data_IF_670116334309
#
_entry.id   IF_670116334309
#
_cell.length_a   1.000
_cell.length_b   1.000
_cell.length_c   1.000
_cell.angle_alpha   90.00
_cell.angle_beta   90.00
_cell.angle_gamma   90.00
#
_symmetry.space_group_name_H-M   'P 1'
#
loop_
_entity.id
_entity.type
_entity.pdbx_description
1 polymer ?
#
# COMPACT_ATOMS: atom_id res chain seq x y z
N UNK A 1 7.51 17.59 -16.21
CA UNK A 1 7.32 18.27 -15.42
C UNK A 1 8.58 18.24 -13.92
N UNK A 2 9.26 19.38 -13.48
CA UNK A 2 9.80 18.69 -12.25
C UNK A 2 9.46 17.75 -11.77
N UNK A 3 10.02 17.14 -10.51
CA UNK A 3 9.67 15.99 -9.97
C UNK A 3 9.05 16.86 -8.78
N UNK A 4 9.58 18.37 -8.27
CA UNK A 4 9.31 19.00 -6.94
C UNK A 4 7.62 19.56 -7.52
N UNK A 5 7.10 19.79 -8.93
CA UNK A 5 5.61 20.31 -9.42
C UNK A 5 5.22 19.36 -9.37
N UNK A 6 5.05 18.06 -9.71
CA UNK A 6 4.41 16.79 -9.34
C UNK A 6 4.22 16.31 -7.71
N UNK A 7 4.96 16.76 -7.21
CA UNK A 7 4.98 16.18 -5.42
C UNK A 7 3.86 17.34 -5.01
N UNK A 8 3.48 18.94 -5.79
CA UNK A 8 3.41 20.28 -5.10
C UNK A 8 1.50 19.71 -6.00
N UNK A 9 1.18 19.32 -7.04
CA UNK A 9 0.15 19.32 -7.46
C UNK A 9 -0.59 18.24 -7.35
N UNK A 10 0.03 16.67 -6.72
CA UNK A 10 -0.67 15.85 -6.04
C UNK A 10 -0.92 15.63 -4.45
N UNK A 11 0.04 17.06 -3.76
CA UNK A 11 -0.75 17.49 -2.93
C UNK A 11 -2.02 18.39 -2.45
N UNK A 12 -2.44 19.08 -3.78
CA UNK A 12 -2.61 20.41 -4.05
C UNK A 12 -4.15 19.54 -4.41
N UNK A 13 -4.04 18.30 -5.24
CA UNK A 13 -5.10 17.83 -5.52
C UNK A 13 -5.57 16.62 -4.56
N UNK A 14 -4.93 16.24 -3.92
CA UNK A 14 -5.40 15.24 -2.61
C UNK A 14 -5.65 15.87 -1.45
N UNK A 15 -5.32 17.09 -1.25
CA UNK A 15 -5.85 17.88 -0.03
C UNK A 15 -7.19 18.52 -0.61
N UNK A 16 -7.24 18.92 -1.43
CA UNK A 16 -8.52 19.54 -1.60
C UNK A 16 -9.79 18.53 -1.75
N UNK A 17 -9.62 17.14 -2.02
CA UNK A 17 -10.75 16.25 -2.32
C UNK A 17 -10.62 15.41 -1.21
N UNK A 18 -11.80 15.71 -0.37
CA UNK A 18 -11.42 14.91 1.47
C UNK A 18 -12.15 13.67 1.10
N UNK A 19 -13.06 13.39 -0.04
CA UNK A 19 -13.27 12.19 0.06
C UNK A 19 -11.90 10.84 -0.10
N UNK A 20 -11.20 11.37 -1.15
CA UNK A 20 -10.04 10.67 -1.17
C UNK A 20 -9.14 10.53 -0.49
N UNK A 21 -9.25 11.13 0.50
CA UNK A 21 -8.70 10.57 1.94
C UNK A 21 -9.31 9.14 2.57
N UNK A 22 -10.58 9.56 2.65
CA UNK A 22 -11.52 8.24 3.35
C UNK A 22 -11.37 6.86 2.21
N UNK A 23 -11.25 7.17 0.76
CA UNK A 23 -10.88 6.08 0.10
C UNK A 23 -9.55 5.62 0.35
N UNK A 24 -8.43 6.42 0.14
CA UNK A 24 -6.99 6.15 0.51
C UNK A 24 -7.46 5.00 1.60
N UNK A 25 -7.38 5.32 2.78
CA UNK A 25 -7.89 5.06 4.01
C UNK A 25 -8.24 3.80 4.05
N UNK A 26 -9.03 3.22 3.12
CA UNK A 26 -9.27 2.14 2.88
C UNK A 26 -8.81 0.76 2.10
N UNK A 27 -8.08 1.83 1.16
CA UNK A 27 -6.92 1.34 0.39
C UNK A 27 -5.79 0.64 0.59
N UNK A 28 -5.56 1.49 2.05
CA UNK A 28 -4.03 1.26 2.87
C UNK A 28 -4.61 0.79 4.45
N UNK A 29 -5.56 -0.37 4.57
CA UNK A 29 -5.59 -0.81 6.45
C UNK A 29 -4.37 -1.21 6.82
N UNK A 30 -3.11 -1.41 5.90
CA UNK A 30 -2.39 -2.14 6.99
C UNK A 30 -1.24 -1.54 7.99
N UNK A 31 -1.95 -0.20 8.28
CA UNK A 31 -1.12 0.77 9.30
C UNK A 31 -2.02 0.13 10.76
N UNK A 32 -3.48 0.09 10.71
CA UNK A 32 -4.56 -0.54 11.39
C UNK A 32 -4.00 -1.78 12.66
N UNK A 33 -3.15 -2.29 11.79
CA UNK A 33 -3.01 -4.06 12.34
C UNK A 33 -1.92 -4.62 13.03
N UNK A 34 -1.89 -3.45 14.02
CA UNK A 34 -0.99 -3.31 15.22
C UNK A 34 -2.06 -3.69 16.12
N UNK A 35 -2.98 -4.95 16.22
CA UNK A 35 -3.47 -5.44 17.17
C UNK A 35 -2.59 -5.55 18.24
N UNK A 36 -2.22 -5.89 19.51
CA UNK A 36 -1.22 -6.97 20.58
C UNK A 36 -1.62 -7.39 20.43
N UNK A 37 -1.05 -8.46 20.18
CA UNK A 37 -1.31 -10.15 20.32
C UNK A 37 -0.47 -10.55 22.28
N UNK A 38 -1.20 -9.18 22.87
CA UNK A 38 -0.65 -9.37 24.11
C UNK A 38 -1.58 -11.03 24.86
N UNK A 39 -1.81 -11.78 24.06
CA UNK A 39 -1.62 -12.97 24.62
C UNK A 39 -0.67 -12.99 25.95
N UNK A 40 -0.83 -12.44 26.81
CA UNK A 40 -0.36 -12.92 28.27
C UNK A 40 -0.32 -14.34 28.21
N UNK A 41 0.49 -15.54 27.84
CA UNK A 41 0.09 -17.04 27.66
C UNK A 41 0.96 -17.09 28.79
N UNK A 42 0.81 -17.33 30.08
CA UNK A 42 1.54 -18.04 30.99
C UNK A 42 2.00 -19.60 30.57
N UNK A 43 3.38 -20.27 30.97
CA UNK A 43 3.58 -21.78 30.64
C UNK A 43 2.67 -22.14 31.35
N UNK A 44 1.76 -22.69 30.60
CA UNK A 44 0.86 -23.71 30.95
C UNK A 44 -1.06 -23.68 30.86
N UNK A 45 -0.93 -22.42 30.35
CA UNK A 45 -1.63 -22.34 29.59
C UNK A 45 -2.63 -23.06 28.31
N UNK A 46 -3.88 -23.55 28.37
CA UNK A 46 -4.27 -24.11 27.61
C UNK A 46 -4.14 -22.73 25.97
N UNK A 47 -3.44 -23.13 24.60
CA UNK A 47 -3.88 -22.53 23.96
C UNK A 47 -5.34 -22.41 23.27
N UNK A 48 -5.51 -20.91 23.68
CA UNK A 48 -7.30 -20.57 23.24
C UNK A 48 -7.38 -21.06 21.50
N UNK A 49 -7.31 -21.72 21.35
CA UNK A 49 -7.93 -22.22 19.59
C UNK A 49 -9.10 -21.47 18.98
N UNK A 50 -10.07 -21.33 20.51
CA UNK A 50 -11.21 -21.01 20.01
C UNK A 50 -11.32 -19.52 19.81
N UNK A 51 -10.74 -18.75 19.96
CA UNK A 51 -10.45 -16.90 20.48
C UNK A 51 -9.34 -16.66 19.19
N UNK A 52 -8.81 -17.46 19.21
CA UNK A 52 -7.82 -17.35 17.90
C UNK A 52 -8.50 -17.69 17.15
N UNK A 53 -9.32 -18.82 16.44
CA UNK A 53 -9.59 -19.19 15.30
C UNK A 53 -10.96 -17.98 15.32
N UNK A 54 -11.55 -17.34 15.81
CA UNK A 54 -12.44 -16.45 16.14
C UNK A 54 -11.95 -15.07 15.43
N UNK A 55 -10.69 -14.60 15.83
CA UNK A 55 -10.33 -13.52 15.76
C UNK A 55 -9.65 -13.35 14.38
N UNK A 56 -8.73 -14.79 13.93
CA UNK A 56 -8.44 -14.75 12.65
C UNK A 56 -9.85 -14.88 11.60
N UNK A 57 -10.91 -15.16 12.43
CA UNK A 57 -11.86 -15.12 11.36
C UNK A 57 -12.49 -14.13 10.95
N UNK A 58 -12.55 -13.21 12.04
CA UNK A 58 -12.72 -12.10 11.46
C UNK A 58 -11.80 -10.95 11.12
N UNK A 59 -10.70 -11.31 11.41
CA UNK A 59 -9.58 -10.45 10.72
C UNK A 59 -9.63 -10.93 9.22
N UNK A 60 -9.75 -12.32 8.74
CA UNK A 60 -9.56 -12.72 7.37
C UNK A 60 -11.26 -12.20 6.63
N UNK A 61 -12.15 -11.74 7.26
CA UNK A 61 -13.62 -11.06 6.80
C UNK A 61 -13.09 -10.06 6.52
N UNK A 62 -12.90 -9.43 7.87
CA UNK A 62 -12.47 -7.62 7.59
C UNK A 62 -11.33 -7.31 6.20
N UNK A 63 -10.21 -7.78 6.28
CA UNK A 63 -9.72 -8.16 4.83
C UNK A 63 -10.06 -8.21 3.79
N UNK A 64 -11.17 -9.54 3.33
CA UNK A 64 -11.75 -9.58 2.18
C UNK A 64 -12.68 -8.34 1.97
N UNK A 65 -13.39 -7.95 2.90
CA UNK A 65 -13.98 -6.49 2.61
C UNK A 65 -13.23 -5.49 2.14
N UNK A 66 -12.05 -5.22 3.20
CA UNK A 66 -11.15 -4.19 2.29
C UNK A 66 -10.62 -4.58 0.93
N UNK A 67 -10.43 -5.59 0.63
CA UNK A 67 -10.08 -5.95 -0.53
C UNK A 67 -11.01 -5.33 -1.41
N UNK A 68 -12.55 -5.78 -1.07
CA UNK A 68 -13.47 -5.55 -2.05
C UNK A 68 -13.53 -4.11 -2.28
N UNK A 69 -13.65 -3.53 -1.12
CA UNK A 69 -13.92 -2.21 -1.30
C UNK A 69 -12.76 -1.43 -1.81
N UNK A 70 -11.13 -1.70 -1.94
CA UNK A 70 -10.37 -1.14 -2.63
C UNK A 70 -9.90 -1.69 -3.60
N UNK A 71 -11.25 -2.51 -4.62
CA UNK A 71 -11.21 -2.89 -5.80
C UNK A 71 -11.90 -1.53 -6.42
N UNK A 72 -12.39 -1.25 -6.06
CA UNK A 72 -13.83 -0.31 -6.73
C UNK A 72 -13.10 1.20 -5.84
N UNK A 73 -12.49 1.51 -4.96
CA UNK A 73 -12.04 3.00 -4.37
C UNK A 73 -10.98 3.30 -5.68
N UNK A 74 -9.83 2.39 -5.59
CA UNK A 74 -8.72 2.23 -6.19
C UNK A 74 -8.80 2.98 -8.13
N UNK A 75 -9.70 2.39 -8.71
CA UNK A 75 -9.71 2.92 -10.00
C UNK A 75 -10.56 4.23 -9.74
N UNK A 76 -11.35 4.50 -8.89
CA UNK A 76 -12.31 6.03 -8.55
C UNK A 76 -11.40 6.97 -8.20
N UNK A 77 -10.64 6.65 -7.53
CA UNK A 77 -9.71 7.93 -7.48
C UNK A 77 -8.41 7.79 -8.65
N UNK A 78 -8.18 7.07 -9.14
CA UNK A 78 -7.31 7.07 -10.59
C UNK A 78 -8.32 7.82 -11.82
N UNK A 79 -9.79 7.59 -11.92
CA UNK A 79 -9.98 8.57 -12.56
C UNK A 79 -10.53 9.57 -12.18
N UNK A 80 -10.88 9.75 -10.62
CA UNK A 80 -11.25 11.16 -10.31
C UNK A 80 -9.93 11.83 -10.30
N UNK A 81 -9.03 11.62 -10.10
CA UNK A 81 -7.49 12.23 -9.97
C UNK A 81 -7.14 12.90 -11.69
N UNK A 82 -7.65 12.03 -12.59
CA UNK A 82 -7.34 12.32 -14.19
C UNK A 82 -8.40 13.57 -14.49
N UNK A 83 -9.28 13.70 -13.92
CA UNK A 83 -10.06 14.33 -14.56
C UNK A 83 -10.24 16.11 -13.43
N UNK A 84 -9.80 16.03 -12.20
CA UNK A 84 -9.26 16.90 -11.43
C UNK A 84 -8.21 17.44 -12.25
N UNK A 85 -6.93 16.64 -12.38
CA UNK A 85 -5.77 17.23 -13.75
C UNK A 85 -6.65 17.77 -14.89
N UNK A 86 -7.34 17.14 -15.68
CA UNK A 86 -8.04 18.42 -16.54
C UNK A 86 -8.99 19.66 -16.24
N UNK A 87 -9.17 19.67 -14.96
CA UNK A 87 -9.88 20.83 -14.69
C UNK A 87 -11.53 20.54 -14.51
N UNK A 88 -11.89 19.06 -14.81
CA UNK A 88 -13.53 18.99 -15.17
C UNK A 88 -13.57 17.34 -13.53
N UNK A 89 -12.82 18.04 -11.82
CA UNK A 89 -13.39 17.33 -11.63
C UNK A 89 -14.62 16.58 -11.13
N UNK A 90 -14.59 15.20 -11.09
CA UNK A 90 -15.68 14.23 -10.82
C UNK A 90 -16.31 14.20 -9.32
N UNK A 91 -17.74 14.11 -9.46
CA UNK A 91 -18.07 13.67 -7.81
C UNK A 91 -17.61 12.42 -7.46
N UNK A 92 -18.17 12.37 -6.34
CA UNK A 92 -17.58 11.12 -5.61
C UNK A 92 -18.87 9.91 -6.36
N UNK A 93 -19.30 10.26 -5.84
CA UNK A 93 -20.52 9.28 -7.03
C UNK A 93 -20.55 8.84 -8.02
N UNK A 94 -20.12 9.81 -8.98
CA UNK A 94 -19.35 9.71 -10.46
C UNK A 94 -18.19 8.70 -10.18
N UNK A 95 -17.39 8.92 -9.59
CA UNK A 95 -16.09 8.45 -9.58
C UNK A 95 -16.14 7.04 -8.99
N UNK A 96 -17.12 7.04 -8.12
CA UNK A 96 -17.49 5.39 -7.22
C UNK A 96 -18.02 4.73 -8.55
N UNK A 97 -18.92 4.92 -9.10
CA UNK A 97 -19.06 4.40 -10.55
C UNK A 97 -18.51 3.51 -11.35
N UNK A 98 -17.73 4.83 -11.61
CA UNK A 98 -16.73 4.27 -12.68
C UNK A 98 -15.84 3.18 -12.37
N UNK A 99 -15.41 3.37 -10.55
CA UNK A 99 -15.18 2.51 -9.93
C UNK A 99 -15.60 0.90 -9.85
N UNK A 100 -17.13 0.61 -10.02
CA UNK A 100 -17.59 -0.57 -10.43
C UNK A 100 -17.47 -0.82 -11.76
N UNK A 101 -17.02 -0.10 -12.63
CA UNK A 101 -16.94 -0.41 -13.93
C UNK A 101 -15.88 -1.37 -13.92
N UNK A 102 -14.50 -0.85 -13.45
CA UNK A 102 -13.64 -1.60 -13.22
C UNK A 102 -13.43 -2.57 -12.47
N UNK A 103 -14.35 -2.92 -11.48
CA UNK A 103 -14.06 -3.67 -9.92
C UNK A 103 -13.43 -5.25 -10.49
N UNK A 104 -14.53 -5.71 -11.10
CA UNK A 104 -13.49 -7.29 -12.03
C UNK A 104 -12.19 -7.10 -12.12
N UNK A 105 -11.86 -6.32 -13.30
CA UNK A 105 -10.50 -6.28 -13.42
C UNK A 105 -9.32 -5.71 -12.38
N UNK A 106 -9.91 -4.96 -11.72
CA UNK A 106 -9.24 -4.31 -10.48
C UNK A 106 -9.33 -5.65 -9.17
N UNK A 107 -10.16 -6.28 -9.06
CA UNK A 107 -10.03 -7.33 -7.90
C UNK A 107 -9.26 -8.35 -8.56
N UNK A 108 -9.14 -9.27 -10.15
CA UNK A 108 -8.43 -9.94 -10.17
C UNK A 108 -6.92 -9.35 -10.16
N UNK A 109 -6.04 -8.01 -10.81
CA UNK A 109 -5.29 -7.64 -10.52
C UNK A 109 -4.94 -7.70 -9.06
N UNK A 110 -5.40 -7.27 -7.79
CA UNK A 110 -5.25 -7.28 -6.66
C UNK A 110 -4.80 -8.72 -6.25
N UNK A 111 -5.80 -9.72 -6.91
CA UNK A 111 -5.63 -11.60 -6.59
C UNK A 111 -4.27 -11.57 -6.83
N UNK A 112 -3.87 -11.33 -8.38
CA UNK A 112 -2.88 -11.64 -8.98
C UNK A 112 -1.37 -10.89 -7.98
N UNK A 113 -1.60 -9.46 -7.47
CA UNK A 113 -0.62 -8.78 -6.72
C UNK A 113 -0.08 -10.01 -5.47
N UNK A 114 -1.26 -10.30 -4.76
CA UNK A 114 -1.39 -10.79 -3.49
C UNK A 114 -0.44 -12.33 -3.49
N UNK A 115 -1.20 -13.24 -5.15
CA UNK A 115 -0.30 -14.16 -5.40
C UNK A 115 1.18 -14.31 -5.90
N UNK A 116 1.35 -13.53 -6.69
CA UNK A 116 2.81 -12.70 -6.61
C UNK A 116 3.71 -12.41 -5.41
N UNK A 117 3.47 -11.23 -4.27
CA UNK A 117 3.58 -11.51 -2.95
C UNK A 117 3.68 -13.33 -2.09
N UNK A 118 2.48 -13.59 -2.16
CA UNK A 118 2.96 -14.75 -2.01
C UNK A 118 4.03 -15.68 -2.41
N UNK A 119 4.46 -15.74 -3.67
CA UNK A 119 5.27 -16.38 -3.89
C UNK A 119 6.63 -15.91 -3.52
N UNK A 120 6.84 -15.04 -3.63
CA UNK A 120 7.86 -13.98 -3.09
C UNK A 120 8.27 -14.20 -1.65
N UNK A 121 7.59 -14.45 -0.86
CA UNK A 121 7.91 -14.78 0.07
C UNK A 121 8.25 -16.29 0.38
N UNK A 122 7.85 -17.15 -0.05
CA UNK A 122 8.02 -18.83 -0.06
C UNK A 122 9.15 -18.73 -1.08
N UNK A 123 9.75 -17.87 -2.17
CA UNK A 123 10.82 -18.09 -2.79
C UNK A 123 12.11 -17.62 -1.99
N UNK A 124 11.62 -16.16 -1.02
CA UNK A 124 12.87 -15.71 -0.27
C UNK A 124 13.14 -16.12 0.77
N UNK A 125 11.47 -16.37 2.18
CA UNK A 125 11.56 -16.77 3.15
C UNK A 125 11.80 -18.27 3.27
N UNK A 126 11.53 -19.21 2.89
CA UNK A 126 11.87 -20.25 3.10
C UNK A 126 13.19 -20.79 3.09
N UNK A 127 13.83 -20.16 1.41
CA UNK A 127 15.28 -20.73 2.04
C UNK A 127 16.11 -19.92 3.25
N UNK A 128 15.48 -19.04 3.69
CA UNK A 128 16.00 -18.29 5.19
C UNK A 128 15.39 -18.80 7.01
N UNK A 129 14.27 -19.83 6.13
CA UNK A 129 14.35 -20.34 7.69
C UNK A 129 15.17 -21.27 7.57
N UNK A 130 15.08 -22.03 6.60
CA UNK A 130 16.08 -23.58 6.62
C UNK A 130 17.06 -23.18 6.79
N UNK A 131 18.06 -21.73 6.51
CA UNK A 131 19.26 -21.69 6.77
C UNK A 131 19.27 -21.54 8.65
N UNK A 132 18.34 -20.69 9.12
CA UNK A 132 18.13 -20.53 10.28
C UNK A 132 18.40 -21.94 11.00
N UNK A 133 17.18 -22.46 10.58
CA UNK A 133 17.15 -24.33 11.10
C UNK A 133 18.86 -24.75 11.35
N UNK A 134 19.53 -24.41 9.93
CA UNK A 134 20.39 -25.47 10.12
C UNK A 134 21.91 -24.37 10.78
N UNK A 135 22.08 -22.94 10.94
CA UNK A 135 22.77 -22.33 12.12
C UNK A 135 22.09 -20.77 11.85
N UNK A 136 22.77 -20.47 13.20
CA UNK A 136 22.15 -18.78 13.25
C UNK A 136 23.14 -18.04 12.36
N UNK A 137 24.41 -18.18 12.06
CA UNK A 137 25.74 -17.70 11.55
C UNK A 137 24.94 -17.29 9.77
N UNK A 138 24.67 -18.52 9.10
CA UNK A 138 24.23 -19.01 7.97
C UNK A 138 22.86 -18.38 7.73
N UNK A 139 21.97 -18.23 8.78
CA UNK A 139 20.84 -17.59 8.65
C UNK A 139 21.31 -16.11 8.57
N UNK A 140 21.80 -15.73 9.70
CA UNK A 140 22.33 -14.05 8.99
C UNK A 140 22.71 -13.68 8.03
N UNK A 141 23.55 -14.46 7.27
CA UNK A 141 24.47 -14.02 6.28
C UNK A 141 23.55 -14.34 4.42
N UNK A 142 22.65 -15.19 5.31
CA UNK A 142 21.08 -15.18 4.02
C UNK A 142 20.65 -14.07 4.24
N UNK A 143 20.30 -13.68 5.55
CA UNK A 143 19.29 -12.73 5.73
C UNK A 143 20.08 -11.27 5.03
N UNK A 144 20.90 -11.08 5.03
CA UNK A 144 21.94 -9.68 4.13
C UNK A 144 22.07 -9.60 2.77
N UNK A 145 21.53 -11.07 2.23
CA UNK A 145 21.85 -11.56 0.84
C UNK A 145 20.18 -10.88 0.82
N UNK A 146 19.44 -11.42 1.01
CA UNK A 146 17.87 -11.95 0.77
C UNK A 146 16.92 -10.61 1.04
N UNK A 147 17.51 -9.75 2.17
CA UNK A 147 16.81 -8.65 2.27
C UNK A 147 16.82 -7.60 1.43
N UNK A 148 17.86 -7.20 0.92
CA UNK A 148 17.64 -6.11 -0.09
C UNK A 148 17.00 -6.48 -1.09
N UNK A 149 17.03 -7.98 -1.53
CA UNK A 149 16.85 -8.53 -3.04
C UNK A 149 14.86 -8.74 -2.77
N UNK A 150 14.68 -8.80 -1.66
CA UNK A 150 13.16 -8.66 -1.02
C UNK A 150 12.64 -7.24 -1.00
N UNK A 151 13.19 -6.59 -0.75
CA UNK A 151 12.90 -4.89 -0.45
C UNK A 151 12.64 -4.75 -2.14
N UNK A 152 13.85 -4.92 -3.55
CA UNK A 152 13.82 -4.54 -5.06
C UNK A 152 12.64 -5.23 -5.19
N UNK A 153 12.39 -6.76 -5.02
CA UNK A 153 11.02 -7.68 -5.69
C UNK A 153 9.97 -6.83 -5.39
N UNK A 154 10.00 -6.16 -4.07
CA UNK A 154 8.50 -5.76 -3.25
C UNK A 154 8.44 -4.39 -4.45
N UNK A 155 9.36 -3.61 -4.27
CA UNK A 155 9.24 -2.35 -4.89
C UNK A 155 8.69 -2.66 -6.65
N UNK A 156 9.45 -3.20 -6.73
CA UNK A 156 9.33 -3.90 -8.61
C UNK A 156 7.60 -4.27 -8.45
N UNK A 157 7.24 -4.87 -7.73
CA UNK A 157 5.97 -5.80 -7.83
C UNK A 157 4.95 -4.41 -7.46
N UNK A 158 5.32 -3.69 -6.54
CA UNK A 158 4.32 -2.53 -6.59
C UNK A 158 4.13 -1.45 -7.67
N UNK A 159 5.47 -1.44 -8.24
CA UNK A 159 4.80 0.26 -9.34
C UNK A 159 4.51 -1.07 -10.56
N UNK A 160 4.64 -1.70 -10.46
CA UNK A 160 4.27 -2.84 -11.66
C UNK A 160 2.82 -2.93 -11.75
N UNK A 161 2.14 -3.34 -10.43
CA UNK A 161 0.72 -3.01 -10.28
C UNK A 161 0.11 -1.77 -10.13
N UNK A 162 0.80 -0.93 -9.48
CA UNK A 162 0.42 0.06 -9.70
C UNK A 162 0.23 0.78 -11.15
N UNK A 163 1.15 0.50 -11.73
CA UNK A 163 0.86 1.07 -13.65
C UNK A 163 -0.28 -0.20 -14.28
N UNK A 164 -0.34 -1.32 -13.71
CA UNK A 164 -1.19 -2.15 -14.21
C UNK A 164 -2.62 -1.64 -14.18
N UNK A 165 -3.33 -1.02 -12.92
CA UNK A 165 -4.45 -0.04 -12.45
C UNK A 165 -4.59 1.11 -13.32
N UNK A 166 -3.14 1.86 -13.19
CA UNK A 166 -3.21 3.03 -14.34
C UNK A 166 -3.63 2.89 -15.99
N UNK A 167 -3.20 1.35 -16.12
CA UNK A 167 -3.19 1.45 -17.61
C UNK A 167 -4.32 0.40 -18.15
N UNK A 168 -4.64 -0.22 -16.96
CA UNK A 168 -6.28 -0.73 -17.15
C UNK A 168 -7.06 0.58 -17.13
N UNK A 169 -7.59 1.33 -15.97
CA UNK A 169 -8.45 2.30 -15.67
C UNK A 169 -8.14 3.55 -16.82
N UNK A 170 -6.74 4.38 -16.99
CA UNK A 170 -7.04 5.34 -17.93
C UNK A 170 -7.12 5.25 -19.60
N UNK A 171 -7.00 3.75 -19.77
CA UNK A 171 -6.46 3.12 -21.28
C UNK A 171 -7.90 1.91 -21.91
N UNK A 172 -8.49 1.94 -20.82
CA UNK A 172 -9.89 0.69 -20.68
C UNK A 172 -8.97 -0.45 -20.73
N UNK A 173 -8.11 -1.07 -20.79
CA UNK A 173 -7.05 -2.34 -20.93
C UNK A 173 -7.70 -3.47 -20.01
N UNK A 174 -7.55 -4.91 -21.06
CA UNK A 174 -7.25 -5.92 -20.41
C UNK A 174 -6.16 -6.10 -19.45
N UNK A 175 -6.71 -7.25 -18.58
CA UNK A 175 -5.58 -7.15 -17.40
C UNK A 175 -4.31 -7.34 -18.37
N UNK A 176 -4.16 -8.36 -19.17
CA UNK A 176 -2.69 -9.20 -19.72
C UNK A 176 -2.27 -8.28 -20.75
N UNK A 177 -3.32 -6.82 -20.96
CA UNK A 177 -2.60 -5.91 -21.95
C UNK A 177 -2.01 -4.86 -20.83
N UNK A 178 -2.38 -4.53 -19.93
CA UNK A 178 -2.11 -3.97 -18.47
C UNK A 178 -0.98 -4.14 -18.26
N UNK A 179 -0.68 -5.57 -17.79
CA UNK A 179 0.30 -6.08 -17.27
C UNK A 179 1.80 -6.00 -17.97
N UNK A 180 1.66 -6.11 -19.39
CA UNK A 180 2.46 -6.37 -20.61
C UNK A 180 2.72 -4.44 -20.51
N UNK A 181 1.74 -3.91 -20.92
CA UNK A 181 2.56 -2.52 -20.67
C UNK A 181 2.96 -1.77 -19.61
N UNK A 182 2.73 -2.12 -18.90
CA UNK A 182 3.12 -2.18 -17.53
C UNK A 182 4.41 -2.45 -16.99
N UNK A 183 5.17 -3.62 -17.43
CA UNK A 183 6.30 -4.09 -17.81
C UNK A 183 7.35 -3.67 -18.53
N UNK A 184 6.23 -3.30 -19.71
CA UNK A 184 7.05 -2.38 -20.88
C UNK A 184 7.60 -1.28 -20.38
N UNK A 185 6.70 0.06 -19.83
CA UNK A 185 7.02 0.92 -19.37
C UNK A 185 8.32 0.94 -18.04
N UNK A 186 8.16 -0.02 -17.31
CA UNK A 186 8.82 -0.48 -15.97
C UNK A 186 10.57 -0.54 -16.79
N UNK A 187 10.17 -1.12 -17.79
CA UNK A 187 11.82 -1.33 -19.06
C UNK A 187 12.15 -0.43 -19.43
N UNK A 188 11.41 0.71 -19.63
CA UNK A 188 11.92 2.01 -20.53
C UNK A 188 11.97 2.73 -19.68
N UNK A 189 11.45 2.88 -18.29
CA UNK A 189 11.73 3.62 -17.38
C UNK A 189 12.78 4.33 -16.73
N UNK A 190 13.08 5.23 -17.48
CA UNK A 190 14.39 5.88 -16.16
C UNK A 190 14.62 6.05 -14.77
N UNK A 191 15.74 5.68 -14.40
CA UNK A 191 15.82 6.17 -12.56
C UNK A 191 14.57 7.05 -12.26
N UNK A 192 13.77 7.93 -12.34
CA UNK A 192 12.78 8.50 -11.64
C UNK A 192 11.77 7.78 -11.20
N UNK A 193 11.10 6.29 -12.23
CA UNK A 193 10.18 6.00 -11.30
C UNK A 193 10.58 5.04 -9.89
N UNK A 194 11.66 4.90 -9.99
CA UNK A 194 12.72 4.11 -8.40
C UNK A 194 12.79 5.06 -7.54
N UNK A 195 12.83 6.94 -7.81
CA UNK A 195 12.93 7.66 -7.15
C UNK A 195 11.62 7.90 -6.44
N UNK A 196 10.48 8.07 -7.33
CA UNK A 196 8.97 7.93 -6.94
C UNK A 196 8.35 6.76 -6.40
N UNK A 197 8.59 5.70 -6.40
CA UNK A 197 8.32 4.84 -5.32
C UNK A 197 8.84 4.41 -4.13
N UNK A 198 10.52 4.95 -4.36
CA UNK A 198 11.18 5.59 -3.18
C UNK A 198 10.37 6.67 -2.29
N UNK A 199 9.98 7.67 -3.17
CA UNK A 199 9.69 8.77 -2.32
C UNK A 199 8.03 8.43 -2.02
N UNK A 200 7.83 7.63 -2.42
CA UNK A 200 6.27 6.61 -1.79
C UNK A 200 6.16 6.15 -0.96
N UNK A 201 7.61 5.66 -0.45
CA UNK A 201 7.67 5.16 0.67
C UNK A 201 8.81 5.32 1.62
N UNK A 202 9.74 6.10 1.33
CA UNK A 202 10.48 6.57 2.03
C UNK A 202 10.17 7.87 3.22
N UNK A 203 9.32 8.86 2.25
CA UNK A 203 9.08 9.75 2.75
C UNK A 203 7.77 9.13 3.96
N UNK A 204 6.72 8.23 3.57
CA UNK A 204 6.03 7.55 4.69
C UNK A 204 7.04 6.65 5.77
N UNK A 205 7.90 6.11 5.13
CA UNK A 205 8.72 5.42 6.07
C UNK A 205 9.48 6.64 7.40
N UNK A 206 9.77 7.17 6.64
CA UNK A 206 10.70 8.63 7.89
C UNK A 206 9.54 9.48 8.56
N UNK A 207 8.24 9.52 8.03
CA UNK A 207 7.51 10.31 8.60
C UNK A 207 6.82 9.26 10.11
N UNK A 208 6.64 8.10 9.75
CA UNK A 208 6.49 6.91 10.29
C UNK A 208 7.53 6.44 11.51
N UNK A 209 8.47 6.63 11.27
CA UNK A 209 9.74 6.24 11.78
C UNK A 209 9.78 6.61 13.38
N UNK A 210 9.60 8.18 13.41
CA UNK A 210 9.32 8.69 14.44
C UNK A 210 8.19 8.16 15.73
N UNK A 211 7.10 7.88 14.97
CA UNK A 211 5.51 7.39 15.27
C UNK A 211 6.23 5.80 15.73
N UNK A 212 6.82 5.19 15.47
CA UNK A 212 7.07 4.09 15.77
C UNK A 212 7.69 4.03 16.31
N UNK A 213 8.81 4.60 16.89
CA UNK A 213 9.79 4.55 17.15
C UNK A 213 8.86 5.04 18.97
N UNK A 214 8.33 6.09 19.05
CA UNK A 214 7.08 6.68 20.54
C UNK A 214 6.27 5.39 20.81
N UNK A 215 5.93 4.80 19.78
CA UNK A 215 5.13 3.20 20.20
C UNK A 215 6.24 2.11 20.98
N UNK A 216 7.51 1.82 20.20
CA UNK A 216 8.72 1.26 20.92
C UNK A 216 8.93 1.39 21.97
N UNK A 217 8.84 2.99 22.34
CA UNK A 217 9.24 3.17 23.22
C UNK A 217 8.50 3.18 24.63
N UNK A 218 7.28 3.61 23.92
CA UNK A 218 5.68 3.55 25.01
C UNK A 218 5.51 1.82 25.35
N UNK A 219 5.59 0.65 24.20
CA UNK A 219 5.62 -0.69 24.84
C UNK A 219 6.64 -1.13 25.76
N UNK A 220 7.81 -0.68 25.43
CA UNK A 220 9.28 -0.85 26.32
C UNK A 220 8.87 -0.21 27.75
N UNK A 221 8.51 1.01 28.21
CA UNK A 221 8.22 1.72 29.21
C UNK A 221 7.15 0.59 29.85
N UNK A 222 5.89 0.01 29.07
CA UNK A 222 5.01 -0.70 30.16
C UNK A 222 5.63 -1.52 29.85
N UNK A 223 6.75 -2.17 29.63
CA UNK A 223 7.03 -3.75 29.83
C UNK A 223 8.35 -3.57 30.94
N UNK A 224 8.82 -2.35 31.30
CA UNK A 224 10.09 -2.07 32.79
C UNK A 224 9.15 -1.67 33.14
N UNK A 225 7.78 -0.72 33.59
CA UNK A 225 7.42 -0.54 34.70
C UNK A 225 6.23 -1.51 35.23
N UNK A 226 6.45 -2.50 34.67
CA UNK A 226 4.98 -3.82 35.08
C UNK A 226 3.60 -3.30 35.46
N UNK A 227 3.28 -1.71 34.90
CA UNK A 227 2.10 -1.64 35.33
C UNK A 227 1.51 -1.25 34.21
N UNK A 228 0.23 -2.02 34.08
CA UNK A 228 -0.95 -2.73 33.24
C UNK A 228 -1.95 -1.68 33.53
N UNK A 229 -1.24 -0.27 33.71
CA UNK A 229 -1.83 0.82 32.93
C UNK A 229 -3.09 1.10 32.25
N UNK A 230 -4.49 0.16 31.64
CA UNK A 230 -5.21 0.50 31.15
C UNK A 230 -5.61 2.17 30.39
N UNK A 231 -5.50 2.90 31.59
CA UNK A 231 -5.64 4.42 30.91
C UNK A 231 -4.19 4.51 29.87
N UNK A 232 -3.19 4.16 29.92
CA UNK A 232 -2.17 4.18 29.38
C UNK A 232 -2.00 3.54 27.93
N UNK A 233 -2.78 2.26 28.05
CA UNK A 233 -2.98 1.11 27.31
C UNK A 233 -4.23 1.85 25.95
N UNK A 234 -5.28 2.20 26.51
CA UNK A 234 -6.36 3.55 25.95
C UNK A 234 -5.98 4.49 25.36
N UNK A 235 -5.12 5.23 25.52
CA UNK A 235 -4.13 6.26 25.22
C UNK A 235 -3.56 5.52 23.96
N UNK A 236 -2.76 4.84 24.10
CA UNK A 236 -1.86 4.07 22.97
C UNK A 236 -2.98 3.61 22.04
N UNK A 237 -3.67 3.40 21.98
CA UNK A 237 -4.92 2.41 20.79
C UNK A 237 -5.25 3.77 20.58
N UNK A 238 -6.03 4.50 20.79
CA UNK A 238 -6.46 5.57 20.59
C UNK A 238 -5.52 6.81 19.70
N UNK A 239 -4.52 6.99 20.07
CA UNK A 239 -3.14 7.65 19.37
C UNK A 239 -2.62 6.83 17.99
N UNK A 240 -2.40 5.65 18.30
CA UNK A 240 -2.08 4.75 17.13
C UNK A 240 -3.62 5.03 15.97
N UNK A 241 -4.56 4.22 16.39
CA UNK A 241 -5.52 4.66 15.65
C UNK A 241 -5.94 6.39 15.20
N UNK A 242 -5.63 7.42 16.02
CA UNK A 242 -6.48 8.47 15.87
C UNK A 242 -5.01 8.78 14.43
N UNK A 243 -3.92 8.05 14.50
CA UNK A 243 -2.25 9.11 13.75
C UNK A 243 -2.72 7.97 12.37
N UNK A 244 -3.53 6.41 12.77
CA UNK A 244 -2.84 5.84 11.47
C UNK A 244 -3.93 6.07 10.54
N UNK A 245 -5.27 6.74 10.80
CA UNK A 245 -6.22 6.94 9.88
C UNK A 245 -5.51 8.56 8.82
N UNK A 246 -5.38 9.22 9.41
CA UNK A 246 -4.87 10.30 8.40
C UNK A 246 -3.51 10.34 7.66
N UNK A 247 -2.56 8.90 8.58
CA UNK A 247 -1.70 8.65 7.77
C UNK A 247 -2.32 7.55 6.52
N UNK A 248 -2.51 6.63 6.66
CA UNK A 248 -3.26 5.45 5.91
C UNK A 248 -4.44 6.44 4.69
N UNK A 249 -5.00 7.30 5.09
CA UNK A 249 -5.53 8.05 4.14
C UNK A 249 -4.53 9.22 3.22
N UNK A 250 -3.62 9.65 3.66
CA UNK A 250 -2.40 9.86 3.09
C UNK A 250 -1.63 9.31 2.06
N UNK A 251 -1.39 7.72 2.69
CA UNK A 251 -0.61 7.03 1.36
C UNK A 251 -1.70 6.60 0.61
N UNK A 252 -2.72 5.89 0.86
CA UNK A 252 -3.76 5.76 -0.12
C UNK A 252 -4.04 6.98 -1.05
N UNK A 253 -4.26 8.29 -0.63
CA UNK A 253 -4.63 9.12 -1.60
C UNK A 253 -3.76 10.20 -1.91
N UNK A 254 -2.25 10.47 -1.39
CA UNK A 254 -1.31 10.94 -2.25
C UNK A 254 -1.16 10.19 -2.67
N UNK A 255 -0.37 8.89 -2.58
CA UNK A 255 0.14 7.97 -2.97
C UNK A 255 -0.16 7.83 -4.47
N UNK A 256 -1.60 7.76 -4.24
CA UNK A 256 -2.68 6.96 -5.38
C UNK A 256 -2.73 8.35 -6.72
N UNK A 257 -2.70 9.78 -6.09
CA UNK A 257 -2.67 10.39 -7.03
C UNK A 257 -1.28 10.82 -7.70
N UNK A 258 0.28 10.87 -6.42
CA UNK A 258 0.78 11.24 -7.08
C UNK A 258 1.24 10.30 -8.19
N UNK A 259 1.28 8.58 -8.06
CA UNK A 259 1.26 7.43 -8.99
C UNK A 259 0.60 8.27 -10.10
N UNK A 260 -0.55 8.98 -10.47
CA UNK A 260 -1.42 9.00 -11.20
C UNK A 260 -0.54 10.00 -12.43
N UNK A 261 -0.57 10.63 -11.60
CA UNK A 261 0.10 12.46 -12.11
C UNK A 261 1.14 11.91 -12.86
N UNK A 262 1.96 10.86 -12.02
CA UNK A 262 3.39 10.86 -12.73
C UNK A 262 3.40 9.89 -14.19
N UNK A 263 2.46 9.26 -13.91
CA UNK A 263 2.13 8.29 -15.13
C UNK A 263 1.87 9.13 -16.29
N UNK A 264 1.11 10.08 -15.81
CA UNK A 264 0.64 10.73 -17.38
C UNK A 264 1.91 11.76 -17.59
N UNK A 265 2.64 12.50 -16.50
CA UNK A 265 3.81 12.84 -17.29
C UNK A 265 4.97 12.28 -18.12
N UNK A 266 4.69 11.51 -17.42
CA UNK A 266 6.17 10.30 -18.31
C UNK A 266 5.49 9.36 -19.51
N UNK A 267 4.46 8.88 -19.30
CA UNK A 267 3.78 8.07 -20.31
C UNK A 267 2.93 8.48 -21.48
N UNK A 268 2.17 9.85 -21.36
CA UNK A 268 1.21 10.46 -21.85
C UNK A 268 1.63 11.35 -22.80
N UNK A 269 2.69 12.23 -21.96
CA UNK A 269 3.31 13.33 -22.56
C UNK A 269 4.25 12.81 -23.48
N UNK A 270 4.92 11.86 -23.56
CA UNK A 270 5.79 11.14 -24.83
C UNK A 270 4.46 10.73 -26.18
N UNK A 271 3.39 10.73 -26.05
CA UNK A 271 3.07 10.30 -26.95
C UNK A 271 1.96 11.02 -27.60
N UNK A 272 1.73 12.46 -26.97
CA UNK A 272 1.14 13.61 -27.45
C UNK A 272 2.11 13.98 -28.48
N UNK A 273 3.66 13.80 -28.53
CA UNK A 273 4.23 14.21 -29.73
C UNK A 273 4.10 13.35 -31.24
N UNK A 274 3.79 11.90 -30.92
CA UNK A 274 3.27 11.38 -31.91
C UNK A 274 1.75 10.81 -32.37
N UNK A 275 0.58 11.29 -31.29
CA UNK A 275 -0.52 11.01 -31.96
C UNK A 275 -1.41 11.47 -30.90
N UNK A 276 -2.80 11.83 -31.66
CA UNK A 276 -3.92 13.09 -30.88
C UNK A 276 -4.71 11.83 -29.97
N UNK A 277 -4.62 11.79 -28.69
CA UNK A 277 -5.15 10.77 -27.90
C UNK A 277 -6.76 12.16 -27.74
N UNK A 278 -7.52 11.21 -27.83
CA UNK A 278 -9.06 12.07 -27.45
C UNK A 278 -9.05 11.92 -26.21
N UNK A 279 -9.67 13.10 -25.75
CA UNK A 279 -10.18 12.97 -23.88
C UNK A 279 -11.77 13.08 -23.82
#
# INVERSE_FOLDING_TARGET
MKFADILKEAFVIAWRFKWFWLAGFIIYPQLIGGYPTNFHYQPGDEFPIKEFAILMGVAMAFGVLVLLAGAILQPALILATSHARAGTPLRAGEALRAGFDFFGRSLLVALLSIGCGMLLVIMLGLPLIIAFISSVVLGIVIALLFVPVAIAATLFLTTAMNYTYRNIVLYNLSIGDGVSKSLAQLSSAKLPSLGLCLSALVIPGIALFPVSMIFAVSQAAMLFTGQESGILMGLYYFFSIALSIPLAGYFGAFGSVLFTIAHYEWFVRERSSDSQVPF
#
